data_IF_639086576601
#
_entry.id   IF_639086576601
#
_cell.length_a   1.000
_cell.length_b   1.000
_cell.length_c   1.000
_cell.angle_alpha   90.00
_cell.angle_beta   90.00
_cell.angle_gamma   90.00
#
_symmetry.space_group_name_H-M   'P 1'
#
loop_
_entity.id
_entity.type
_entity.pdbx_description
1 polymer ?
#
# COMPACT_ATOMS: atom_id res chain seq x y z
N UNK A 1 22.36 -22.84 3.38
CA UNK A 1 22.23 -22.21 2.04
C UNK A 1 20.83 -21.10 2.39
N UNK A 2 20.97 -19.58 2.52
CA UNK A 2 20.25 -19.07 3.06
C UNK A 2 19.33 -18.83 1.95
N UNK A 3 17.67 -19.32 2.44
CA UNK A 3 16.92 -19.06 1.48
C UNK A 3 16.56 -17.66 1.35
N UNK A 4 16.96 -16.77 0.17
CA UNK A 4 16.85 -15.89 -0.11
C UNK A 4 15.46 -15.75 -0.89
N UNK A 5 14.52 -14.97 0.06
CA UNK A 5 12.79 -14.36 -0.60
C UNK A 5 13.05 -14.37 -2.56
N UNK A 6 11.81 -14.60 -3.08
CA UNK A 6 12.34 -14.46 -4.18
C UNK A 6 12.56 -13.00 -4.47
N UNK A 7 13.19 -12.75 -5.55
CA UNK A 7 13.60 -11.34 -6.12
C UNK A 7 12.39 -10.38 -6.55
N UNK A 8 11.43 -9.96 -6.13
CA UNK A 8 9.97 -9.72 -6.78
C UNK A 8 9.87 -8.81 -7.52
N UNK A 9 11.83 -7.92 -8.03
CA UNK A 9 11.48 -6.79 -8.24
C UNK A 9 10.75 -5.36 -8.13
N UNK A 10 10.87 -5.58 -6.82
CA UNK A 10 9.99 -3.85 -6.38
C UNK A 10 10.86 -3.67 -4.90
N UNK A 11 10.75 -2.09 -4.38
CA UNK A 11 11.38 -1.75 -4.01
C UNK A 11 10.70 -2.18 -2.20
N UNK A 12 11.45 -1.35 -1.13
CA UNK A 12 11.07 -2.07 0.39
C UNK A 12 9.64 -1.60 0.64
N UNK A 13 9.07 -0.05 0.22
CA UNK A 13 7.86 0.23 0.17
C UNK A 13 6.70 -0.20 -0.46
N UNK A 14 6.87 -0.68 -1.95
CA UNK A 14 6.33 -1.53 -2.66
C UNK A 14 6.04 -3.19 -1.90
N UNK A 15 7.31 -3.44 -1.32
CA UNK A 15 6.97 -4.96 -0.91
C UNK A 15 6.08 -4.79 0.48
N UNK A 16 6.09 -3.69 1.16
CA UNK A 16 5.34 -3.78 2.16
C UNK A 16 3.59 -3.44 1.89
N UNK A 17 3.60 -3.24 0.92
CA UNK A 17 2.32 -3.11 0.26
C UNK A 17 2.10 -4.03 -0.50
N UNK A 18 2.91 -5.05 -0.82
CA UNK A 18 2.23 -6.21 -1.59
C UNK A 18 2.04 -7.03 -0.33
N UNK A 19 2.89 -6.75 1.01
CA UNK A 19 2.59 -7.82 1.90
C UNK A 19 1.08 -8.05 2.36
N UNK A 20 0.97 -6.57 2.37
CA UNK A 20 -0.35 -5.87 3.07
C UNK A 20 -1.62 -6.87 2.04
N UNK A 21 -1.77 -6.67 0.79
CA UNK A 21 -2.20 -7.10 -0.60
C UNK A 21 -2.65 -8.33 -0.20
N UNK A 22 -1.29 -9.36 -0.40
CA UNK A 22 -1.38 -10.66 0.07
C UNK A 22 -1.65 -11.44 1.10
N UNK A 23 -1.52 -10.63 1.82
CA UNK A 23 -2.15 -11.12 3.23
C UNK A 23 -3.35 -11.01 3.44
N UNK A 24 -3.81 -10.45 2.44
CA UNK A 24 -5.48 -10.17 2.60
C UNK A 24 -6.64 -11.28 1.87
N UNK A 25 -5.73 -11.35 0.28
CA UNK A 25 -6.08 -12.53 -0.23
C UNK A 25 -6.04 -14.05 0.71
N UNK A 26 -5.25 -14.35 1.40
CA UNK A 26 -5.10 -15.42 2.47
C UNK A 26 -6.25 -15.18 3.47
N UNK A 27 -6.58 -13.85 4.15
CA UNK A 27 -7.47 -13.83 4.52
C UNK A 27 -8.83 -13.92 4.58
N UNK A 28 -9.10 -13.67 3.34
CA UNK A 28 -10.61 -13.24 2.66
C UNK A 28 -10.73 -14.81 1.89
N UNK A 29 -9.81 -16.04 1.74
CA UNK A 29 -9.50 -16.73 0.89
C UNK A 29 -9.80 -16.51 -0.29
N UNK A 30 -9.53 -15.65 -1.07
CA UNK A 30 -9.56 -15.55 -2.63
C UNK A 30 -8.59 -15.67 -3.28
N UNK A 31 -8.52 -16.13 -4.13
CA UNK A 31 -7.06 -16.05 -5.57
C UNK A 31 -7.37 -14.49 -6.04
N UNK A 32 -5.73 -14.21 -6.07
CA UNK A 32 -5.34 -13.06 -7.14
C UNK A 32 -3.93 -13.19 -7.79
N UNK A 33 -4.12 -12.62 -9.04
CA UNK A 33 -2.28 -13.11 -9.48
C UNK A 33 -1.51 -12.54 -9.01
N UNK A 34 -0.37 -13.01 -8.96
CA UNK A 34 0.85 -11.99 -8.15
C UNK A 34 0.95 -11.13 -8.96
N UNK A 35 1.60 -11.34 -10.12
CA UNK A 35 1.64 -10.38 -11.30
C UNK A 35 0.97 -8.94 -10.70
N UNK A 36 -0.11 -9.34 -11.04
CA UNK A 36 -1.50 -8.39 -10.34
C UNK A 36 -0.96 -7.30 -9.16
N UNK A 37 -0.76 -8.24 -7.64
CA UNK A 37 -0.28 -7.85 -6.54
C UNK A 37 0.59 -6.81 -6.94
N UNK A 38 2.11 -7.43 -7.52
CA UNK A 38 2.97 -6.82 -7.72
C UNK A 38 2.42 -5.30 -8.07
N UNK A 39 1.64 -5.36 -9.53
CA UNK A 39 1.36 -3.93 -10.04
C UNK A 39 0.87 -3.27 -9.77
N UNK A 40 -0.50 -3.85 -8.34
CA UNK A 40 -1.00 -3.30 -7.79
C UNK A 40 -0.67 -2.28 -6.59
N UNK A 41 0.68 -3.22 -5.91
CA UNK A 41 1.25 -2.55 -4.96
C UNK A 41 2.32 -1.09 -5.53
N UNK A 42 2.55 -0.99 -6.83
CA UNK A 42 3.51 0.02 -7.16
C UNK A 42 2.29 0.95 -7.36
N UNK A 43 1.03 0.74 -7.70
CA UNK A 43 0.33 1.89 -7.85
C UNK A 43 -0.57 2.46 -6.74
N UNK A 44 -0.27 2.23 -5.72
CA UNK A 44 -0.40 2.05 -4.02
C UNK A 44 0.18 3.04 -4.05
N UNK A 45 1.84 2.56 -3.64
CA UNK A 45 3.11 3.64 -4.16
C UNK A 45 3.00 4.92 -4.07
N UNK A 46 2.54 4.96 -5.96
CA UNK A 46 2.19 6.31 -6.55
C UNK A 46 1.19 7.36 -5.97
N UNK A 47 -0.10 6.57 -5.90
CA UNK A 47 -0.75 7.24 -5.06
C UNK A 47 -0.56 8.19 -3.49
N UNK A 48 0.06 7.57 -2.68
CA UNK A 48 0.62 7.67 -1.28
C UNK A 48 1.74 8.67 -1.67
N UNK A 49 2.65 8.13 -2.71
CA UNK A 49 3.51 9.34 -2.99
C UNK A 49 2.88 11.02 -2.99
N UNK A 50 2.16 10.68 -4.49
CA UNK A 50 1.75 11.76 -5.00
C UNK A 50 0.96 12.81 -3.40
N UNK A 51 -0.55 12.02 -2.87
CA UNK A 51 -0.85 12.66 -1.79
C UNK A 51 -0.13 13.18 -0.58
N UNK A 52 1.18 12.64 -0.11
CA UNK A 52 2.22 12.80 0.54
C UNK A 52 3.00 14.12 0.27
N UNK A 53 2.91 14.49 -1.17
CA UNK A 53 3.79 15.69 -1.55
C UNK A 53 2.37 16.84 -1.29
N UNK A 54 1.76 17.38 -1.19
CA UNK A 54 0.81 18.29 -0.92
C UNK A 54 0.10 18.56 0.35
N UNK A 55 0.63 17.79 1.33
CA UNK A 55 -0.27 17.75 2.66
C UNK A 55 0.69 17.97 4.24
N UNK A 56 0.63 18.82 4.91
CA UNK A 56 1.00 19.30 5.66
C UNK A 56 -0.15 18.07 6.53
N UNK A 57 0.30 16.96 7.41
CA UNK A 57 -0.34 15.69 8.19
C UNK A 57 -1.40 16.13 8.77
N UNK A 58 -1.43 17.11 9.45
CA UNK A 58 -2.89 17.74 10.33
C UNK A 58 -3.95 18.36 9.63
N UNK A 59 -4.02 17.83 8.41
CA UNK A 59 -5.89 17.26 7.75
C UNK A 59 -5.92 15.91 7.35
N UNK A 60 -4.99 15.41 7.26
CA UNK A 60 -5.13 13.74 6.88
C UNK A 60 -6.23 13.23 7.29
N UNK A 61 -7.32 14.05 7.89
CA UNK A 61 -8.68 13.10 7.97
C UNK A 61 -9.63 13.15 6.40
N UNK A 62 -9.51 14.45 5.83
CA UNK A 62 -9.84 14.60 4.64
C UNK A 62 -9.42 13.77 3.39
N UNK A 63 -7.87 13.59 3.38
CA UNK A 63 -7.10 13.03 2.92
C UNK A 63 -7.60 11.02 2.68
N UNK A 64 -7.85 10.88 3.93
CA UNK A 64 -7.82 9.78 4.15
C UNK A 64 -9.42 9.00 3.24
N UNK A 65 -10.10 9.77 3.49
CA UNK A 65 -11.59 9.88 2.77
C UNK A 65 -11.24 9.78 1.51
N UNK A 66 -10.69 10.77 0.51
CA UNK A 66 -10.14 11.02 -1.17
C UNK A 66 -9.10 9.66 -1.44
N UNK A 67 -8.31 9.00 -0.48
CA UNK A 67 -7.40 8.06 -0.52
C UNK A 67 -8.16 6.77 -1.10
N UNK A 68 -9.71 6.64 0.29
CA UNK A 68 -10.31 5.64 0.27
C UNK A 68 -10.73 5.61 -1.17
N UNK A 69 -11.56 6.42 -1.77
CA UNK A 69 -12.01 6.68 -3.17
C UNK A 69 -11.40 6.23 -4.04
N UNK A 70 -10.17 6.83 -4.22
CA UNK A 70 -8.62 6.50 -5.08
C UNK A 70 -8.83 4.95 -4.63
N UNK A 71 -8.71 4.53 -3.69
CA UNK A 71 -8.09 3.24 -3.69
C UNK A 71 -9.34 1.83 -3.95
N UNK A 72 -10.33 2.96 -3.52
CA UNK A 72 -11.56 1.44 -4.46
C UNK A 72 -11.77 1.46 -5.46
N UNK A 73 -11.25 2.85 -6.56
CA UNK A 73 -11.62 3.11 -7.97
C UNK A 73 -10.21 2.12 -8.14
N UNK A 74 -9.17 1.86 -8.09
CA UNK A 74 -7.90 1.06 -7.72
C UNK A 74 -7.99 -0.82 -8.12
N UNK A 75 -8.76 -0.83 -7.27
CA UNK A 75 -8.85 -2.08 -6.65
C UNK A 75 -9.83 -2.55 -7.56
N UNK A 76 -11.12 -1.83 -8.00
CA UNK A 76 -12.21 -2.46 -9.04
C UNK A 76 -11.45 -2.36 -10.27
N UNK A 77 -10.65 -1.16 -10.39
CA UNK A 77 -10.23 -1.26 -12.32
C UNK A 77 -8.84 -2.39 -12.39
N UNK A 78 -8.57 -2.86 -11.58
CA UNK A 78 -7.59 -4.16 -11.40
C UNK A 78 -8.00 -5.53 -11.22
N UNK A 79 -9.77 -5.73 -11.01
CA UNK A 79 -10.18 -6.92 -10.23
C UNK A 79 -10.38 -6.93 -9.25
N UNK A 80 -9.58 -6.40 -7.67
CA UNK A 80 -8.96 -7.11 -6.76
C UNK A 80 -10.87 -7.11 -5.91
N UNK A 81 -11.16 -7.96 -5.63
CA UNK A 81 -12.27 -8.16 -4.80
C UNK A 81 -12.81 -7.23 -3.69
N UNK A 82 -14.24 -6.90 -3.84
CA UNK A 82 -14.26 -5.56 -2.93
C UNK A 82 -14.09 -6.80 -1.43
N UNK A 83 -13.29 -6.47 -0.93
CA UNK A 83 -13.36 -7.19 0.55
C UNK A 83 -13.75 -6.09 1.49
N UNK A 84 -14.02 -6.36 3.34
CA UNK A 84 -14.70 -5.17 4.29
C UNK A 84 -13.59 -4.57 4.28
N UNK A 85 -13.47 -3.36 4.73
CA UNK A 85 -12.68 -2.29 3.90
C UNK A 85 -11.89 -1.79 4.50
N UNK A 86 -12.73 -1.20 5.59
CA UNK A 86 -11.72 -0.05 6.43
C UNK A 86 -10.18 -0.97 7.59
N UNK A 87 -10.12 -1.84 7.41
CA UNK A 87 -8.77 -2.53 8.15
C UNK A 87 -8.01 -2.62 7.09
N UNK A 88 -8.04 -3.25 5.98
CA UNK A 88 -7.29 -3.09 4.81
C UNK A 88 -6.52 -1.57 4.52
N UNK A 89 -7.65 -0.54 4.35
CA UNK A 89 -7.19 1.19 4.54
C UNK A 89 -6.18 0.95 5.72
N UNK A 90 -6.89 1.10 6.75
CA UNK A 90 -6.08 1.24 7.71
C UNK A 90 -4.55 0.85 8.14
N UNK A 91 -4.07 -0.40 7.96
CA UNK A 91 -2.91 -1.25 8.02
C UNK A 91 -2.24 -0.02 6.43
N UNK A 92 -2.40 0.09 5.45
CA UNK A 92 -1.76 0.53 4.22
C UNK A 92 -1.24 2.14 4.47
N UNK A 93 -2.35 2.63 5.09
CA UNK A 93 -2.19 4.00 5.55
C UNK A 93 -1.13 4.41 6.57
N UNK A 94 -1.18 3.19 7.71
CA UNK A 94 -0.18 3.26 9.03
C UNK A 94 1.40 2.89 8.55
N UNK A 95 1.43 2.09 7.40
CA UNK A 95 2.51 1.46 6.83
C UNK A 95 2.92 2.88 5.92
N UNK A 96 2.13 3.87 5.12
CA UNK A 96 2.76 4.62 4.57
C UNK A 96 3.01 5.86 5.81
N UNK A 97 2.34 6.30 6.84
CA UNK A 97 2.45 6.96 8.13
C UNK A 97 4.19 6.90 8.53
N UNK A 98 4.56 5.37 8.98
CA UNK A 98 5.72 5.12 9.46
C UNK A 98 7.00 4.96 8.20
N UNK A 99 6.84 4.75 6.50
CA UNK A 99 7.94 5.59 5.30
C UNK A 99 8.04 6.93 5.95
N UNK A 100 7.24 7.71 5.77
CA UNK A 100 7.26 8.88 5.79
C UNK A 100 8.34 9.67 7.12
N UNK A 101 7.62 8.74 8.66
CA UNK A 101 8.56 9.38 9.43
C UNK A 101 9.46 8.78 9.59
N UNK A 102 10.28 7.71 9.02
CA UNK A 102 11.38 7.21 8.96
C UNK A 102 12.24 7.22 7.89
N UNK A 103 11.88 8.26 6.90
CA UNK A 103 12.61 8.88 5.66
C UNK A 103 12.81 10.36 6.23
N UNK A 104 12.44 10.55 6.85
CA UNK A 104 12.65 12.39 7.78
C UNK A 104 14.05 12.19 8.60
N UNK A 105 14.04 10.62 9.31
CA UNK A 105 15.27 10.48 10.42
C UNK A 105 16.88 10.22 9.82
N UNK A 106 16.94 9.88 8.03
CA UNK A 106 17.75 9.79 7.57
C UNK A 106 18.25 10.67 7.13
N UNK A 107 17.69 12.26 6.74
CA UNK A 107 18.60 13.08 6.24
C UNK A 107 19.72 14.15 7.38
N UNK A 108 19.63 13.33 8.55
CA UNK A 108 20.23 14.32 9.59
C UNK A 108 21.50 13.02 10.89
N UNK A 109 22.24 12.83 9.87
CA UNK A 109 23.51 11.81 10.36
C UNK A 109 24.52 12.17 8.98
#
# INVERSE_FOLDING_TARGET
>A
MKGGAPDLGIDFEEKAFYDILKSLTVKYDFEYPEEKLLDLAKKVKIIVDDKARFTDWSQWSDIKAELKVDQIILLAGNGYPPIDRDEVYKEIFEQAENFKKYQGDRDED
#
